data_IF_051267849001
#
_entry.id   IF_051267849001
#
_cell.length_a   1.000
_cell.length_b   1.000
_cell.length_c   1.000
_cell.angle_alpha   90.00
_cell.angle_beta   90.00
_cell.angle_gamma   90.00
#
_symmetry.space_group_name_H-M   'P 1'
#
loop_
_entity.id
_entity.type
_entity.pdbx_description
1 polymer ?
#
# COMPACT_ATOMS: atom_id res chain seq x y z
N UNK A 1 -45.57 -2.89 -14.06
CA UNK A 1 -44.27 -2.40 -14.82
C UNK A 1 -44.66 -1.14 -13.30
N UNK A 2 -43.20 -1.42 -12.54
CA UNK A 2 -41.91 -1.98 -12.08
C UNK A 2 -41.55 -2.36 -10.92
N UNK A 3 -41.02 -3.40 -11.26
CA UNK A 3 -40.15 -4.26 -10.13
C UNK A 3 -39.50 -3.97 -9.07
N UNK A 4 -40.01 -3.51 -8.09
CA UNK A 4 -39.24 -2.94 -6.74
C UNK A 4 -38.95 -4.68 -5.90
N UNK A 5 -37.74 -4.96 -5.91
CA UNK A 5 -36.97 -6.39 -5.32
C UNK A 5 -35.56 -6.02 -5.20
N UNK A 6 -35.21 -5.66 -4.85
CA UNK A 6 -33.78 -4.63 -3.97
C UNK A 6 -33.20 -3.84 -2.41
N UNK A 7 -34.33 -4.16 -1.64
CA UNK A 7 -33.92 -4.45 -0.68
C UNK A 7 -33.72 -5.33 0.63
N UNK A 8 -32.41 -5.89 1.05
CA UNK A 8 -32.33 -7.10 1.64
C UNK A 8 -31.25 -7.01 2.91
N UNK A 9 -31.26 -5.52 2.99
CA UNK A 9 -30.32 -4.80 4.25
C UNK A 9 -31.11 -4.10 5.24
N UNK A 10 -32.35 -3.75 5.08
CA UNK A 10 -32.80 -2.67 6.24
C UNK A 10 -33.83 -3.78 7.07
N UNK A 11 -33.97 -4.29 7.33
CA UNK A 11 -34.46 -4.88 9.01
C UNK A 11 -33.66 -6.22 10.14
N UNK A 12 -33.23 -5.41 11.09
CA UNK A 12 -33.39 -6.06 12.20
C UNK A 12 -31.90 -5.42 12.97
N UNK A 13 -32.91 -4.58 13.98
CA UNK A 13 -32.12 -3.86 15.15
C UNK A 13 -32.80 -5.21 16.13
N UNK A 14 -31.62 -5.98 16.81
CA UNK A 14 -31.35 -6.54 17.73
C UNK A 14 -30.96 -5.73 18.85
N UNK A 15 -31.38 -5.30 19.98
CA UNK A 15 -30.75 -4.83 21.44
C UNK A 15 -29.83 -5.91 21.71
N UNK A 16 -27.81 -5.33 21.98
CA UNK A 16 -27.44 -6.45 22.62
C UNK A 16 -27.32 -5.73 24.14
N UNK A 17 -27.13 -6.72 24.60
CA UNK A 17 -27.24 -6.71 26.60
C UNK A 17 -25.57 -6.71 26.36
N UNK A 18 -25.25 -6.03 27.47
CA UNK A 18 -23.41 -5.68 27.52
C UNK A 18 -22.78 -6.70 27.82
N UNK A 19 -22.99 -7.91 27.84
CA UNK A 19 -22.54 -9.22 28.51
C UNK A 19 -20.93 -9.02 28.44
N UNK A 20 -19.77 -8.81 29.50
CA UNK A 20 -18.71 -8.86 29.49
C UNK A 20 -17.91 -10.19 28.45
N UNK A 21 -16.80 -9.25 27.42
CA UNK A 21 -16.27 -10.40 26.89
C UNK A 21 -15.16 -10.95 27.28
N UNK A 22 -14.80 -12.03 27.86
CA UNK A 22 -12.90 -12.34 28.18
C UNK A 22 -12.56 -12.07 26.22
N UNK A 23 -11.61 -11.51 26.26
CA UNK A 23 -11.08 -11.25 24.70
C UNK A 23 -10.06 -12.86 25.09
N UNK A 24 -10.22 -13.60 24.06
CA UNK A 24 -10.08 -14.47 24.04
C UNK A 24 -8.39 -14.31 23.43
N UNK A 25 -7.22 -14.96 23.84
CA UNK A 25 -5.82 -14.16 23.04
C UNK A 25 -6.50 -14.99 21.37
N UNK A 26 -6.06 -13.85 20.56
CA UNK A 26 -6.25 -13.79 19.00
C UNK A 26 -4.92 -15.15 18.62
N UNK A 27 -5.98 -15.92 18.02
CA UNK A 27 -4.80 -17.48 17.59
C UNK A 27 -3.78 -16.69 17.06
N UNK A 28 -2.53 -17.56 17.20
CA UNK A 28 -1.08 -16.71 16.78
C UNK A 28 -1.75 -16.63 15.25
N UNK A 29 -1.09 -15.82 14.49
CA UNK A 29 -0.86 -15.48 13.22
C UNK A 29 -0.64 -16.74 12.43
N UNK A 30 -1.02 -18.22 12.27
CA UNK A 30 -0.52 -18.90 11.62
C UNK A 30 0.57 -18.44 10.10
N UNK A 31 1.88 -18.49 10.19
CA UNK A 31 2.53 -18.76 8.71
C UNK A 31 1.80 -19.60 8.47
N UNK A 32 1.52 -19.60 7.31
CA UNK A 32 0.92 -20.34 6.45
C UNK A 32 1.97 -21.76 5.67
N UNK A 33 3.08 -21.47 6.08
CA UNK A 33 4.03 -22.40 5.95
C UNK A 33 3.98 -24.15 6.65
N UNK A 34 3.16 -24.14 7.31
CA UNK A 34 2.77 -25.54 7.63
C UNK A 34 2.25 -26.81 6.27
N UNK A 35 2.72 -27.12 5.56
CA UNK A 35 2.42 -28.10 4.35
C UNK A 35 3.68 -28.58 3.44
N UNK A 36 3.11 -28.75 2.45
CA UNK A 36 3.55 -29.49 1.13
C UNK A 36 4.03 -28.32 0.49
N UNK A 37 4.51 -27.51 0.08
CA UNK A 37 4.42 -26.56 -1.44
C UNK A 37 3.51 -26.50 -1.99
N UNK A 38 2.54 -25.38 -1.81
CA UNK A 38 1.38 -25.08 -3.06
C UNK A 38 1.57 -25.75 -4.21
N UNK A 39 0.87 -25.49 -5.04
CA UNK A 39 1.12 -25.59 -6.48
C UNK A 39 1.51 -24.22 -7.10
N UNK A 40 1.24 -23.04 -6.04
CA UNK A 40 1.84 -21.72 -6.86
C UNK A 40 3.21 -21.42 -6.41
N UNK A 41 4.07 -22.20 -5.57
CA UNK A 41 5.18 -21.82 -4.98
C UNK A 41 5.89 -23.06 -5.69
N UNK A 42 5.21 -24.53 -6.22
CA UNK A 42 6.07 -24.94 -7.34
C UNK A 42 5.99 -24.32 -8.63
N UNK A 43 5.13 -23.49 -9.04
CA UNK A 43 4.97 -23.18 -9.86
C UNK A 43 5.74 -21.81 -10.18
N UNK A 44 6.21 -21.08 -9.36
CA UNK A 44 6.82 -19.92 -9.07
C UNK A 44 8.30 -20.58 -9.60
N UNK A 45 9.09 -21.52 -8.31
CA UNK A 45 9.99 -22.30 -8.28
C UNK A 45 10.25 -22.77 -10.11
N UNK A 46 9.85 -23.45 -10.62
CA UNK A 46 10.14 -24.33 -12.25
C UNK A 46 9.91 -23.04 -13.15
N UNK A 47 9.08 -21.76 -12.82
CA UNK A 47 9.39 -20.58 -13.56
C UNK A 47 10.71 -20.17 -13.34
N UNK A 48 10.78 -19.91 -12.18
CA UNK A 48 11.94 -19.07 -12.20
C UNK A 48 13.59 -20.08 -12.95
N UNK A 49 13.74 -21.59 -12.86
CA UNK A 49 14.86 -21.96 -12.66
C UNK A 49 14.44 -22.23 -14.52
N UNK A 50 13.05 -22.24 -14.99
CA UNK A 50 13.17 -22.00 -16.92
C UNK A 50 14.06 -20.95 -17.33
N UNK A 51 13.67 -19.84 -16.74
CA UNK A 51 14.40 -18.16 -17.36
C UNK A 51 15.63 -18.50 -16.76
N UNK A 52 15.88 -18.79 -15.26
CA UNK A 52 17.77 -18.76 -15.48
C UNK A 52 18.34 -19.93 -16.60
N UNK A 53 17.75 -21.13 -16.78
CA UNK A 53 17.95 -22.14 -17.98
C UNK A 53 18.35 -21.19 -19.33
N UNK A 54 17.20 -20.10 -19.45
CA UNK A 54 17.31 -19.04 -20.68
C UNK A 54 18.44 -18.47 -20.69
N UNK A 55 18.95 -18.07 -19.69
CA UNK A 55 19.95 -17.02 -19.41
C UNK A 55 18.69 -15.86 -19.17
N UNK A 56 18.03 -15.29 -18.93
CA UNK A 56 17.18 -14.27 -18.46
C UNK A 56 17.26 -13.91 -17.47
N UNK A 57 17.05 -14.32 -16.50
CA UNK A 57 18.06 -14.07 -14.81
C UNK A 57 18.61 -14.86 -14.34
N UNK A 58 18.98 -14.80 -12.96
CA UNK A 58 19.88 -15.30 -12.33
C UNK A 58 19.51 -15.20 -11.22
N UNK A 59 19.81 -16.29 -10.34
CA UNK A 59 19.14 -16.42 -8.54
C UNK A 59 19.87 -15.45 -8.17
N UNK A 60 20.96 -14.86 -8.45
CA UNK A 60 21.50 -13.70 -7.58
C UNK A 60 21.26 -12.44 -7.88
N UNK A 61 20.30 -11.98 -9.19
CA UNK A 61 19.70 -11.11 -9.63
C UNK A 61 18.41 -11.05 -8.77
N UNK A 62 17.73 -12.38 -8.43
CA UNK A 62 16.50 -12.21 -8.03
C UNK A 62 16.63 -12.12 -6.38
N UNK A 63 17.70 -12.26 -5.42
CA UNK A 63 18.10 -12.40 -4.68
C UNK A 63 18.16 -10.37 -4.02
N UNK A 64 19.06 -10.11 -5.06
CA UNK A 64 19.47 -8.65 -5.06
C UNK A 64 18.18 -7.91 -4.78
N UNK A 65 17.16 -8.08 -5.74
CA UNK A 65 16.00 -7.34 -6.10
C UNK A 65 15.18 -7.52 -5.11
N UNK A 66 15.30 -8.85 -4.13
CA UNK A 66 14.33 -8.74 -3.46
C UNK A 66 14.84 -7.81 -1.87
N UNK A 67 16.77 -8.09 -1.80
CA UNK A 67 17.19 -7.64 -0.89
C UNK A 67 16.81 -5.50 -0.77
N UNK A 68 17.00 -5.16 -1.98
CA UNK A 68 16.40 -4.34 -2.35
C UNK A 68 15.64 -3.81 -1.95
N UNK A 69 14.40 -4.51 -1.96
CA UNK A 69 12.86 -3.54 -1.46
C UNK A 69 12.71 -4.09 -0.07
N UNK A 70 13.33 -4.86 0.42
CA UNK A 70 13.11 -4.91 2.14
C UNK A 70 13.89 -3.97 2.77
N UNK A 71 15.47 -3.63 2.08
CA UNK A 71 16.18 -2.88 3.18
C UNK A 71 16.03 -1.70 2.79
N UNK A 72 16.23 -1.51 1.45
CA UNK A 72 16.82 -0.09 0.98
C UNK A 72 15.47 1.09 0.82
N UNK A 73 14.52 0.38 -0.28
CA UNK A 73 13.75 1.25 -0.87
C UNK A 73 12.18 1.96 0.54
N UNK A 74 11.89 1.10 1.67
CA UNK A 74 10.62 1.38 2.37
C UNK A 74 10.88 2.76 3.28
N UNK A 75 12.39 3.36 3.52
CA UNK A 75 12.97 4.40 3.96
C UNK A 75 13.31 5.72 3.48
N UNK A 76 13.10 5.93 2.44
CA UNK A 76 13.73 6.95 1.14
C UNK A 76 12.93 7.77 1.41
N UNK A 77 11.43 7.84 1.54
CA UNK A 77 10.30 8.77 1.48
C UNK A 77 10.19 9.59 2.36
N UNK A 78 10.90 8.98 4.03
CA UNK A 78 10.52 9.51 5.26
C UNK A 78 11.73 10.69 5.19
N UNK A 79 12.75 10.58 4.65
CA UNK A 79 13.46 11.35 4.34
C UNK A 79 13.73 12.40 3.48
N UNK A 80 12.54 12.40 2.59
CA UNK A 80 12.45 13.55 1.17
C UNK A 80 11.15 14.27 2.15
N UNK A 81 10.46 13.71 3.22
CA UNK A 81 9.18 14.36 3.88
C UNK A 81 10.41 15.50 5.17
N UNK A 82 11.08 14.97 6.20
CA UNK A 82 11.92 15.71 7.03
C UNK A 82 12.62 16.55 6.36
N UNK A 83 13.34 16.32 5.04
CA UNK A 83 13.79 17.64 4.40
C UNK A 83 13.00 18.63 3.84
N UNK A 84 11.88 18.74 3.60
CA UNK A 84 11.05 19.40 3.32
C UNK A 84 10.20 20.72 4.44
N UNK A 85 10.25 19.58 5.59
CA UNK A 85 9.85 20.57 6.62
C UNK A 85 10.65 21.29 7.23
N UNK A 86 12.22 20.93 7.02
CA UNK A 86 13.45 22.02 7.58
C UNK A 86 13.62 22.79 6.38
N UNK A 87 13.52 22.97 4.94
CA UNK A 87 14.17 23.38 3.88
C UNK A 87 12.79 23.97 3.10
N UNK A 88 12.19 25.02 3.43
CA UNK A 88 11.19 25.52 3.02
C UNK A 88 11.56 25.90 0.86
N UNK A 89 12.87 25.81 0.72
CA UNK A 89 13.24 25.95 -0.63
C UNK A 89 12.90 24.78 -1.39
N UNK A 90 13.74 23.28 -0.74
CA UNK A 90 13.30 22.33 -0.72
C UNK A 90 11.84 21.71 -1.23
N UNK A 91 11.33 22.02 -0.51
CA UNK A 91 9.70 21.86 -0.39
C UNK A 91 9.28 22.70 -1.51
N UNK A 92 9.30 23.63 -1.66
CA UNK A 92 8.60 24.45 -3.27
C UNK A 92 9.93 23.60 -3.98
N UNK A 93 11.23 23.12 -4.05
CA UNK A 93 11.07 22.54 -5.57
C UNK A 93 10.09 21.35 -5.07
N UNK A 94 10.08 20.89 -4.13
CA UNK A 94 9.71 18.90 -4.54
C UNK A 94 8.31 19.24 -4.85
N UNK A 95 7.17 20.55 -4.58
CA UNK A 95 5.97 20.34 -5.13
C UNK A 95 6.02 20.93 -6.88
N UNK A 96 6.93 21.92 -7.24
CA UNK A 96 7.14 21.63 -8.51
C UNK A 96 7.35 20.71 -9.39
N UNK A 97 8.29 19.99 -9.04
CA UNK A 97 8.48 18.37 -9.76
C UNK A 97 9.67 17.61 -8.59
N UNK A 98 8.59 16.45 -8.24
CA UNK A 98 9.27 15.73 -7.00
C UNK A 98 10.28 14.97 -7.72
N UNK A 99 10.55 14.75 -8.71
CA UNK A 99 11.06 13.91 -9.31
C UNK A 99 12.79 14.23 -9.36
N UNK A 100 12.55 15.67 -9.99
CA UNK A 100 13.60 17.00 -10.01
C UNK A 100 14.76 16.72 -8.61
N UNK A 101 13.49 17.26 -7.47
CA UNK A 101 13.96 16.97 -5.94
C UNK A 101 14.29 15.86 -5.24
N UNK A 102 14.08 14.76 -5.82
CA UNK A 102 14.40 13.59 -5.13
C UNK A 102 15.97 13.56 -5.19
N UNK A 103 16.00 13.63 -6.62
CA UNK A 103 17.90 13.59 -7.10
C UNK A 103 18.45 14.12 -6.77
N UNK A 104 18.33 15.86 -7.07
CA UNK A 104 19.16 16.51 -6.28
C UNK A 104 19.78 16.01 -4.55
N UNK A 105 18.40 14.82 -3.85
CA UNK A 105 18.64 14.86 -3.20
C UNK A 105 19.44 13.21 -2.96
N UNK A 106 19.84 13.40 -3.83
CA UNK A 106 20.61 11.60 -4.09
C UNK A 106 19.67 10.26 -3.81
N UNK A 107 18.43 10.66 -4.52
CA UNK A 107 17.40 9.38 -4.72
C UNK A 107 16.95 9.66 -5.67
N UNK A 108 17.45 8.02 -6.39
CA UNK A 108 16.94 7.80 -7.98
C UNK A 108 15.49 6.93 -7.62
N UNK A 109 14.54 7.73 -9.05
CA UNK A 109 13.11 7.39 -8.61
C UNK A 109 13.24 6.55 -9.95
N UNK A 110 14.32 5.61 -10.56
CA UNK A 110 13.84 5.59 -11.89
C UNK A 110 13.05 5.49 -13.08
N UNK A 111 12.35 4.88 -13.74
CA UNK A 111 11.42 5.46 -14.30
C UNK A 111 10.09 6.17 -13.72
N UNK A 112 9.77 6.19 -12.57
CA UNK A 112 8.48 6.86 -12.01
C UNK A 112 8.59 8.43 -12.76
N UNK A 113 7.45 9.20 -12.41
CA UNK A 113 7.02 10.31 -12.58
C UNK A 113 6.59 10.23 -10.89
N UNK A 114 6.63 11.49 -10.10
CA UNK A 114 6.93 11.78 -8.24
C UNK A 114 6.21 13.33 -8.97
N UNK A 115 4.72 12.77 -8.31
CA UNK A 115 4.08 14.66 -8.10
C UNK A 115 3.70 14.40 -6.16
N UNK A 116 4.06 15.33 -5.25
CA UNK A 116 3.67 15.73 -4.58
C UNK A 116 2.74 16.15 -3.93
N UNK A 117 1.77 16.08 -3.11
CA UNK A 117 0.66 16.70 -3.12
C UNK A 117 1.08 17.36 -1.26
N UNK A 118 0.55 18.16 -1.45
CA UNK A 118 0.99 18.95 0.47
C UNK A 118 -0.61 18.47 1.12
N UNK A 119 -0.29 18.30 2.11
CA UNK A 119 -1.78 18.23 3.43
C UNK A 119 -1.56 19.84 3.75
N UNK A 120 -2.48 20.35 4.16
CA UNK A 120 -2.92 21.93 4.40
C UNK A 120 -4.05 21.43 5.93
N UNK A 121 -3.83 22.67 6.58
CA UNK A 121 -5.06 22.81 7.51
C UNK A 121 -6.39 22.55 6.84
N UNK A 122 -6.77 22.69 5.64
CA UNK A 122 -7.70 23.60 4.90
C UNK A 122 -7.84 21.51 4.27
N UNK A 123 -7.25 20.91 3.76
CA UNK A 123 -7.00 19.89 2.45
C UNK A 123 -5.58 18.77 2.80
N UNK A 124 -6.62 17.67 3.14
CA UNK A 124 -5.85 16.44 3.53
C UNK A 124 -6.06 15.64 2.17
N UNK A 125 -4.76 15.11 1.80
CA UNK A 125 -5.15 14.47 0.81
C UNK A 125 -4.55 12.45 0.79
N UNK A 126 -5.36 11.63 -0.28
CA UNK A 126 -5.50 10.80 0.10
C UNK A 126 -5.42 9.55 -1.36
N UNK A 127 -4.19 8.60 -1.37
CA UNK A 127 -4.05 8.65 -2.45
C UNK A 127 -4.51 6.89 -2.78
N UNK A 128 -4.70 6.53 -3.93
CA UNK A 128 -5.09 5.38 -4.33
C UNK A 128 -5.07 4.85 -5.90
N UNK A 129 -4.51 3.72 -6.37
CA UNK A 129 -4.60 2.89 -7.43
C UNK A 129 -5.69 1.92 -7.88
N UNK A 130 -7.20 2.84 -7.68
CA UNK A 130 -8.40 1.99 -8.23
C UNK A 130 -8.34 0.90 -9.29
N UNK A 131 -7.76 1.04 -10.31
CA UNK A 131 -7.45 -0.07 -11.38
C UNK A 131 -6.69 -1.49 -11.16
N UNK A 132 -5.34 -0.91 -10.11
CA UNK A 132 -4.23 -1.90 -9.63
C UNK A 132 -3.63 -2.43 -8.44
N UNK A 133 -2.62 -1.49 -8.82
CA UNK A 133 -1.62 -1.45 -7.44
C UNK A 133 -0.40 -0.35 -7.63
N UNK A 134 -0.88 0.93 -8.01
CA UNK A 134 0.40 1.32 -8.54
C UNK A 134 0.91 2.35 -6.92
N UNK A 135 2.46 2.58 -6.73
CA UNK A 135 2.31 2.96 -5.67
C UNK A 135 4.38 3.95 -5.74
N UNK A 136 4.36 4.58 -5.49
CA UNK A 136 5.62 4.73 -5.51
C UNK A 136 6.69 4.32 -4.36
N UNK A 137 7.14 2.76 -5.39
CA UNK A 137 8.33 1.51 -4.49
C UNK A 137 9.29 1.95 -4.42
N UNK A 138 9.74 2.90 -4.98
CA UNK A 138 11.14 3.87 -4.75
C UNK A 138 11.53 4.75 -3.68
N UNK A 139 10.14 5.39 -3.27
CA UNK A 139 10.56 5.95 -1.79
C UNK A 139 9.57 5.00 -0.79
N UNK A 140 8.78 4.51 -0.97
CA UNK A 140 7.87 3.43 -0.65
C UNK A 140 7.98 2.43 -0.26
N UNK A 141 8.84 1.70 -0.40
CA UNK A 141 8.95 -0.06 -0.81
C UNK A 141 7.86 -0.60 -1.13
N UNK A 142 7.16 -1.81 -0.98
CA UNK A 142 6.24 -2.48 -1.25
C UNK A 142 5.02 -2.15 -0.96
N UNK A 143 3.86 -1.48 -2.02
CA UNK A 143 2.37 -1.57 -1.43
C UNK A 143 1.67 -2.40 0.27
N UNK A 144 1.70 -2.53 0.98
CA UNK A 144 0.81 -3.29 1.80
C UNK A 144 -0.23 -4.12 1.32
N UNK A 145 -0.23 -4.86 1.77
CA UNK A 145 -2.20 -5.66 1.53
C UNK A 145 -2.69 -5.13 1.09
N UNK A 146 -3.64 -4.26 2.31
CA UNK A 146 -4.20 -3.36 1.94
C UNK A 146 -5.07 -2.81 0.95
N UNK A 147 -3.47 -2.32 0.70
CA UNK A 147 -4.09 -1.00 -0.25
C UNK A 147 -4.16 -1.47 -1.71
N UNK A 148 -3.13 -2.89 -1.69
CA UNK A 148 -3.98 -3.63 -2.92
C UNK A 148 -4.99 -4.24 -3.08
N UNK A 149 -6.06 -4.34 -2.13
CA UNK A 149 -7.34 -5.35 -1.79
C UNK A 149 -8.13 -3.91 -2.54
N UNK A 150 -9.38 -5.23 -3.06
CA UNK A 150 -10.33 -4.35 -3.37
C UNK A 150 -11.22 -3.47 -2.22
N UNK A 151 -11.26 -3.98 -1.16
CA UNK A 151 -11.89 -3.12 -0.08
C UNK A 151 -11.13 -1.58 0.29
N UNK A 152 -10.16 -1.58 0.00
CA UNK A 152 -9.37 -0.04 -0.15
C UNK A 152 -10.00 0.58 -0.93
N UNK A 153 -9.40 -0.57 -2.40
CA UNK A 153 -9.34 0.90 -3.61
C UNK A 153 -10.41 1.58 -4.38
N UNK A 154 -11.83 0.17 -4.04
CA UNK A 154 -13.19 0.69 -4.39
C UNK A 154 -13.56 2.00 -3.55
N UNK A 155 -13.61 1.78 -2.11
CA UNK A 155 -14.26 2.91 -0.90
C UNK A 155 -13.42 4.27 -0.81
N UNK A 156 -12.61 3.93 -1.03
CA UNK A 156 -11.76 5.22 -0.48
C UNK A 156 -11.85 6.66 -1.64
N UNK A 157 -12.53 5.97 -2.71
CA UNK A 157 -13.01 6.98 -3.75
C UNK A 157 -14.49 6.93 -3.83
N UNK A 158 -15.27 6.72 -2.81
CA UNK A 158 -16.18 7.17 -2.92
C UNK A 158 -16.58 7.39 -1.23
N UNK A 159 -16.32 6.77 -0.48
CA UNK A 159 -16.15 7.34 0.80
C UNK A 159 -14.98 7.46 1.95
N UNK A 160 -14.35 8.17 1.27
CA UNK A 160 -13.44 8.76 1.71
C UNK A 160 -13.14 8.96 3.61
N UNK A 161 -13.82 9.40 3.86
CA UNK A 161 -13.56 9.99 5.49
C UNK A 161 -14.21 8.54 6.38
N UNK A 162 -15.10 7.41 5.68
CA UNK A 162 -15.53 6.56 6.39
C UNK A 162 -14.02 5.62 6.22
N UNK A 163 -13.55 5.31 4.83
CA UNK A 163 -12.68 4.56 5.30
C UNK A 163 -11.10 5.27 6.05
N UNK A 164 -10.72 6.49 6.02
CA UNK A 164 -9.98 7.04 7.19
C UNK A 164 -10.49 7.16 8.71
N UNK A 165 -11.63 6.96 9.00
CA UNK A 165 -11.78 6.20 10.33
C UNK A 165 -11.64 5.04 10.70
N UNK A 166 -11.54 4.07 9.93
CA UNK A 166 -10.92 3.03 10.18
C UNK A 166 -9.76 2.90 10.26
N UNK A 167 -8.69 3.47 9.80
CA UNK A 167 -7.32 3.83 10.36
C UNK A 167 -7.29 4.82 11.27
N UNK A 168 -8.27 5.49 12.12
CA UNK A 168 -8.38 6.51 12.98
C UNK A 168 -8.56 7.36 12.69
N UNK A 169 -8.35 7.88 11.50
CA UNK A 169 -7.76 9.21 11.38
C UNK A 169 -9.47 9.75 11.37
N UNK A 170 -9.81 10.89 11.80
CA UNK A 170 -10.77 11.97 11.73
C UNK A 170 -10.47 13.49 11.00
N UNK A 171 -11.39 13.14 10.10
CA UNK A 171 -11.34 14.63 9.17
C UNK A 171 -12.46 15.45 9.93
N UNK A 172 -12.35 16.66 9.75
CA UNK A 172 -13.61 17.82 10.02
C UNK A 172 -14.46 17.88 8.93
#
# INVERSE_FOLDING_TARGET
>A
MTDTKFDHYAQKKHAHDHGDHTHEAHAPVEDGREGPPSEYEIMSRAMQELLEEKGIITAEQVRARMEQFEEDLPYRGSRVIARAWVDPAFKKRLLDDGKAACTEFGIDLEADRLIAVENTPEVHNVIVCTLCSCYPRSLLGMPPTWYKSRNYRSRVVFEPRAVLREFGTMLP
#
